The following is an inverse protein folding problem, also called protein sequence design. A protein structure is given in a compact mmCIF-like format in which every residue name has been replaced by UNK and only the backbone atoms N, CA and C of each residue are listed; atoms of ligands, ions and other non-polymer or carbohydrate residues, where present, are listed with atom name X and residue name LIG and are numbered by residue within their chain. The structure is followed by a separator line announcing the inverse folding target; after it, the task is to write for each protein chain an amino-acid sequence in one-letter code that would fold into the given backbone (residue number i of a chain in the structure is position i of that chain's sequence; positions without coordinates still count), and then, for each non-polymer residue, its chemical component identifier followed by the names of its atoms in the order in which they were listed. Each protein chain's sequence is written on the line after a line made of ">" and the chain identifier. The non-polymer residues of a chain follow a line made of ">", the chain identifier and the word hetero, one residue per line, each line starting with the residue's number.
data_IF_659563812429
#
_entry.id   IF_659563812429
#
_cell.length_a   1.000
_cell.length_b   1.000
_cell.length_c   1.000
_cell.angle_alpha   90.00
_cell.angle_beta   90.00
_cell.angle_gamma   90.00
#
_symmetry.space_group_name_H-M   'P 1'
#
loop_
_entity.id
_entity.type
_entity.pdbx_description
1 polymer ?
#
# COMPACT_ATOMS: atom_id res chain seq x y z
N UNK A 1 9.24 15.54 17.42
CA UNK A 1 9.02 15.19 18.82
C UNK A 1 7.65 14.16 18.72
N UNK A 2 7.99 12.75 18.94
CA UNK A 2 7.17 11.59 19.10
C UNK A 2 6.53 11.37 20.35
N UNK A 3 5.34 11.79 20.36
CA UNK A 3 4.83 11.77 21.93
C UNK A 3 4.77 9.90 22.38
N UNK A 4 4.89 9.57 22.87
CA UNK A 4 5.34 8.28 23.86
C UNK A 4 3.81 8.01 24.33
N UNK A 5 2.44 7.75 23.93
CA UNK A 5 1.51 7.99 24.34
C UNK A 5 1.66 6.41 25.19
N UNK A 6 1.04 7.10 26.45
CA UNK A 6 1.43 5.80 27.68
C UNK A 6 0.85 4.78 27.69
N UNK A 7 0.29 3.85 26.59
CA UNK A 7 -0.52 2.82 26.18
C UNK A 7 0.20 2.15 25.25
N UNK A 8 1.37 2.15 25.48
CA UNK A 8 2.23 1.41 24.20
C UNK A 8 2.13 1.07 23.12
N UNK A 9 1.13 1.69 22.83
CA UNK A 9 0.83 1.89 21.13
C UNK A 9 2.28 2.67 20.63
N UNK A 10 2.67 3.22 19.16
CA UNK A 10 3.14 4.27 18.48
C UNK A 10 3.11 4.12 17.18
N UNK A 11 2.42 5.55 17.46
CA UNK A 11 2.26 6.73 16.21
C UNK A 11 3.14 6.92 15.33
N UNK A 12 3.26 5.93 14.03
CA UNK A 12 4.53 6.23 13.31
C UNK A 12 4.25 6.55 12.14
N UNK A 13 4.34 8.37 11.68
CA UNK A 13 4.39 9.28 10.66
C UNK A 13 4.49 8.50 9.17
N UNK A 14 4.00 9.06 8.08
CA UNK A 14 4.15 8.56 6.88
C UNK A 14 5.20 9.11 6.24
N UNK A 15 5.62 10.28 7.02
CA UNK A 15 6.84 10.94 6.26
C UNK A 15 8.05 10.53 7.67
N UNK A 16 8.17 9.56 8.80
CA UNK A 16 9.04 8.70 9.47
C UNK A 16 10.16 8.71 8.71
N UNK A 17 11.58 9.31 8.67
CA UNK A 17 12.84 8.45 7.75
C UNK A 17 13.19 7.62 9.08
N UNK A 18 13.35 6.60 8.59
CA UNK A 18 13.84 5.32 9.55
C UNK A 18 15.19 5.58 9.39
N UNK A 19 16.19 5.62 10.68
CA UNK A 19 17.68 5.67 10.49
C UNK A 19 17.70 4.10 10.29
N UNK A 20 18.99 3.64 9.97
CA UNK A 20 19.61 2.33 9.29
C UNK A 20 19.93 1.24 10.78
N UNK A 21 20.49 2.07 11.93
CA UNK A 21 20.79 1.40 13.00
C UNK A 21 19.16 1.13 14.15
N UNK A 22 18.04 1.40 13.69
CA UNK A 22 17.22 1.28 14.35
C UNK A 22 16.40 0.28 13.83
N UNK A 23 16.70 -0.43 12.96
CA UNK A 23 16.18 -1.54 12.08
C UNK A 23 16.97 -2.29 11.50
N UNK A 24 17.06 -3.83 11.68
CA UNK A 24 17.58 -4.91 10.77
C UNK A 24 17.91 -4.33 9.33
N UNK A 25 19.08 -4.12 8.84
CA UNK A 25 18.66 -4.11 7.20
C UNK A 25 19.93 -4.83 6.72
N UNK A 26 19.73 -4.68 5.48
CA UNK A 26 21.00 -5.16 3.96
C UNK A 26 21.32 -3.81 3.61
N UNK A 27 22.48 -3.66 3.76
CA UNK A 27 23.44 -2.69 3.07
C UNK A 27 22.99 -2.68 1.32
N UNK A 28 22.42 -1.75 0.46
CA UNK A 28 22.70 -1.43 -0.95
C UNK A 28 23.99 -1.71 -1.37
N UNK A 29 25.37 -1.93 -0.50
CA UNK A 29 26.20 -1.83 -1.26
C UNK A 29 26.78 -0.63 -2.24
N UNK A 30 25.74 0.29 -2.16
CA UNK A 30 26.22 2.03 -2.87
C UNK A 30 25.62 3.41 -1.96
N UNK A 31 26.08 4.41 -2.19
CA UNK A 31 25.39 5.54 -1.61
C UNK A 31 24.33 6.00 -3.02
N UNK A 32 23.01 5.93 -2.54
CA UNK A 32 22.36 5.76 -3.67
C UNK A 32 22.04 7.59 -3.89
N UNK A 33 22.27 8.37 -3.78
CA UNK A 33 22.16 9.55 -3.27
C UNK A 33 23.00 10.15 -4.25
N UNK A 34 24.34 9.62 -3.86
CA UNK A 34 25.62 9.92 -4.68
C UNK A 34 25.77 9.54 -6.10
N UNK A 35 24.70 8.74 -6.40
CA UNK A 35 24.90 8.51 -8.05
C UNK A 35 23.36 9.18 -9.00
N UNK A 36 24.43 9.74 -9.93
CA UNK A 36 23.54 10.06 -11.09
C UNK A 36 22.36 8.89 -12.01
N UNK A 37 20.85 9.09 -12.21
CA UNK A 37 20.24 8.02 -13.03
C UNK A 37 21.20 7.77 -13.95
N UNK A 38 20.88 5.86 -14.61
CA UNK A 38 21.53 5.61 -15.58
C UNK A 38 23.17 5.32 -15.22
N UNK A 39 23.38 5.56 -14.25
CA UNK A 39 24.61 5.30 -13.51
C UNK A 39 25.25 3.70 -13.24
N UNK A 40 26.17 2.93 -13.61
CA UNK A 40 26.51 1.59 -13.65
C UNK A 40 26.73 1.73 -11.95
N UNK A 41 26.09 1.00 -11.39
CA UNK A 41 26.29 0.83 -9.61
C UNK A 41 27.65 -0.05 -9.50
N UNK A 42 28.15 0.42 -8.38
CA UNK A 42 29.40 -0.47 -7.92
C UNK A 42 29.02 -1.85 -7.49
N UNK A 43 28.21 -2.64 -7.48
CA UNK A 43 27.73 -4.30 -7.30
C UNK A 43 27.43 -4.79 -8.73
N UNK A 44 27.90 -6.11 -8.26
CA UNK A 44 27.49 -6.82 -9.90
C UNK A 44 25.70 -6.98 -10.27
N UNK A 45 26.11 -6.80 -10.99
CA UNK A 45 24.08 -6.88 -12.02
C UNK A 45 23.97 -8.45 -12.49
N UNK A 46 22.89 -9.06 -12.52
CA UNK A 46 22.78 -10.39 -13.12
C UNK A 46 22.54 -10.16 -14.65
N UNK A 47 23.15 -10.89 -14.96
CA UNK A 47 23.70 -10.70 -16.41
C UNK A 47 22.86 -11.27 -17.42
N UNK A 48 22.02 -12.91 -17.06
CA UNK A 48 21.09 -13.61 -17.21
C UNK A 48 19.59 -12.31 -17.43
N UNK A 49 19.29 -11.77 -16.34
CA UNK A 49 18.57 -10.59 -16.30
C UNK A 49 17.71 -9.88 -17.28
N UNK A 50 19.32 -9.40 -17.18
CA UNK A 50 19.48 -8.05 -18.22
C UNK A 50 19.51 -8.29 -19.89
N UNK A 51 20.22 -9.71 -19.97
CA UNK A 51 20.20 -9.97 -21.24
C UNK A 51 19.00 -9.86 -21.53
N UNK A 52 18.15 -11.24 -21.08
CA UNK A 52 16.73 -11.33 -21.39
C UNK A 52 15.88 -10.41 -21.22
N UNK A 53 16.12 -9.21 -20.25
CA UNK A 53 14.94 -8.11 -20.50
C UNK A 53 15.23 -7.07 -21.86
N UNK A 54 16.86 -7.19 -22.21
CA UNK A 54 17.49 -6.83 -23.66
C UNK A 54 16.63 -7.25 -24.56
N UNK A 55 16.12 -8.47 -24.51
CA UNK A 55 15.39 -9.03 -25.42
C UNK A 55 13.74 -8.73 -25.41
N UNK A 56 13.20 -8.10 -25.01
CA UNK A 56 11.59 -8.19 -24.44
C UNK A 56 11.51 -6.61 -25.14
N UNK A 57 10.02 -7.10 -26.00
CA UNK A 57 9.25 -6.34 -26.15
C UNK A 57 7.68 -5.79 -25.68
N UNK A 58 7.17 -6.51 -24.64
CA UNK A 58 6.46 -5.76 -23.63
C UNK A 58 6.63 -7.11 -22.31
N UNK A 59 6.14 -5.65 -21.51
CA UNK A 59 5.71 -6.32 -19.95
C UNK A 59 4.21 -6.58 -19.78
N UNK A 60 4.39 -7.76 -19.69
CA UNK A 60 3.01 -8.43 -18.62
C UNK A 60 2.67 -8.58 -17.06
N UNK A 61 2.17 -7.66 -16.62
CA UNK A 61 1.81 -7.58 -15.45
C UNK A 61 0.83 -8.38 -15.18
N UNK A 62 1.02 -9.43 -14.68
CA UNK A 62 0.36 -10.38 -13.84
C UNK A 62 -0.07 -10.95 -12.56
N UNK A 63 -0.81 -10.26 -11.42
CA UNK A 63 -1.10 -10.32 -10.58
C UNK A 63 -2.42 -10.60 -9.84
N UNK A 64 -2.87 -12.26 -9.57
CA UNK A 64 -3.82 -12.79 -8.88
C UNK A 64 -3.66 -13.21 -7.22
N UNK A 65 -2.74 -12.53 -6.77
CA UNK A 65 -2.32 -12.58 -5.14
C UNK A 65 -3.65 -11.67 -4.58
N UNK A 66 -3.09 -11.39 -3.25
CA UNK A 66 -3.81 -10.90 -2.25
C UNK A 66 -3.63 -9.07 -2.87
N UNK A 67 -4.76 -7.92 -2.99
CA UNK A 67 -4.79 -7.18 -3.32
C UNK A 67 -3.24 -6.05 -2.80
N UNK A 68 -3.62 -6.22 -1.58
CA UNK A 68 -2.26 -5.59 -0.98
C UNK A 68 -1.22 -6.12 -1.57
N UNK A 69 -0.65 -7.33 -2.06
CA UNK A 69 0.85 -7.80 -2.60
C UNK A 69 0.75 -7.17 -3.60
N UNK A 70 -0.22 -7.34 -4.24
CA UNK A 70 -0.71 -6.71 -5.87
C UNK A 70 -0.14 -5.13 -5.77
N UNK A 71 -0.82 -4.25 -4.75
CA UNK A 71 -0.43 -3.23 -4.89
C UNK A 71 0.92 -2.30 -5.21
N UNK A 72 1.15 -2.99 -3.80
CA UNK A 72 2.88 -3.10 -3.48
C UNK A 72 3.86 -3.34 -4.17
N UNK A 73 3.35 -3.80 -4.87
CA UNK A 73 4.74 -4.56 -6.37
C UNK A 73 4.43 -4.02 -7.64
N UNK A 74 3.73 -2.95 -7.52
CA UNK A 74 3.32 -2.08 -8.72
C UNK A 74 5.28 -1.29 -8.80
N UNK A 75 5.16 -1.07 -7.72
CA UNK A 75 7.05 -0.42 -7.63
C UNK A 75 7.91 -1.07 -8.87
N UNK A 76 7.77 -2.79 -8.28
CA UNK A 76 8.38 -4.05 -9.14
C UNK A 76 8.18 -2.89 -10.58
N UNK A 77 7.00 -3.06 -11.37
CA UNK A 77 6.72 -2.75 -12.86
C UNK A 77 7.24 -1.23 -12.68
N UNK A 78 7.12 -0.20 -11.97
CA UNK A 78 7.94 1.16 -12.43
C UNK A 78 9.18 0.81 -12.98
N UNK A 79 9.61 -0.32 -11.96
CA UNK A 79 11.26 -0.27 -12.00
C UNK A 79 11.44 -0.49 -13.31
N UNK A 80 11.07 -1.28 -13.62
CA UNK A 80 11.55 -2.40 -14.88
C UNK A 80 10.62 -1.16 -16.29
N UNK A 81 9.83 -0.26 -15.77
CA UNK A 81 9.89 0.97 -16.68
C UNK A 81 10.97 1.61 -16.57
N UNK A 82 11.48 2.30 -15.83
CA UNK A 82 12.27 3.30 -15.62
C UNK A 82 13.97 2.63 -16.22
N UNK A 83 13.88 1.65 -15.90
CA UNK A 83 15.11 0.69 -16.63
C UNK A 83 15.00 0.87 -18.15
N UNK A 84 14.01 0.20 -18.69
CA UNK A 84 13.64 0.71 -19.88
C UNK A 84 13.64 1.93 -20.68
N UNK A 85 13.30 2.56 -20.15
CA UNK A 85 13.09 4.49 -20.58
C UNK A 85 14.76 4.56 -20.04
N UNK A 86 15.79 4.22 -19.71
CA UNK A 86 17.17 4.12 -19.46
C UNK A 86 17.91 4.26 -21.30
N UNK A 87 16.90 3.66 -22.39
CA UNK A 87 17.31 2.89 -23.43
C UNK A 87 16.75 4.00 -24.83
N UNK A 88 17.49 5.33 -25.14
CA UNK A 88 16.73 6.05 -26.13
C UNK A 88 16.59 5.33 -27.06
N UNK A 89 17.19 4.24 -28.22
CA UNK A 89 17.17 3.34 -28.86
C UNK A 89 15.81 2.46 -28.93
N UNK A 90 15.19 2.17 -28.03
CA UNK A 90 13.80 1.94 -27.40
C UNK A 90 12.84 2.95 -27.33
N UNK A 91 11.56 2.19 -28.40
CA UNK A 91 10.32 3.16 -28.16
C UNK A 91 9.56 2.92 -26.65
N UNK A 92 8.65 3.25 -26.59
CA UNK A 92 7.76 3.03 -25.44
C UNK A 92 7.26 1.79 -24.96
N UNK A 93 7.79 0.90 -24.17
CA UNK A 93 7.31 -0.19 -23.61
C UNK A 93 5.64 -0.57 -23.87
N UNK A 94 5.00 -1.74 -24.42
CA UNK A 94 3.73 -1.74 -24.45
C UNK A 94 3.47 -2.82 -22.65
N UNK A 95 2.94 -2.12 -21.78
CA UNK A 95 2.80 -2.39 -20.51
C UNK A 95 1.03 -3.06 -20.41
N UNK A 96 0.90 -4.22 -20.45
CA UNK A 96 -0.64 -4.72 -20.37
C UNK A 96 -0.50 -4.86 -18.51
N UNK A 97 -1.80 -5.34 -18.02
CA UNK A 97 -2.23 -6.17 -16.84
C UNK A 97 -3.22 -6.92 -17.44
N UNK A 98 -3.09 -8.34 -16.62
CA UNK A 98 -3.99 -9.10 -16.53
C UNK A 98 -4.48 -9.60 -15.17
N UNK A 99 -5.47 -10.51 -15.16
CA UNK A 99 -6.24 -10.71 -13.29
C UNK A 99 -6.73 -9.62 -12.86
N UNK A 100 -7.34 -10.15 -11.67
CA UNK A 100 -8.73 -9.62 -11.23
C UNK A 100 -8.56 -7.98 -10.88
N UNK A 101 -7.62 -7.63 -10.64
CA UNK A 101 -7.16 -6.32 -10.41
C UNK A 101 -6.36 -5.42 -11.75
N UNK A 102 -6.71 -6.00 -13.05
CA UNK A 102 -5.98 -5.42 -14.30
C UNK A 102 -6.48 -3.38 -14.36
N UNK A 103 -7.61 -3.68 -14.38
CA UNK A 103 -8.37 -2.46 -13.84
C UNK A 103 -8.18 -1.62 -13.34
N UNK A 104 -7.67 -1.74 -12.20
CA UNK A 104 -7.80 -1.23 -10.67
C UNK A 104 -5.64 -0.85 -10.92
N UNK A 105 -4.90 -1.89 -11.50
CA UNK A 105 -3.47 -1.40 -11.69
C UNK A 105 -3.55 -0.22 -12.87
N UNK A 106 -4.52 -0.14 -14.07
CA UNK A 106 -4.10 0.88 -15.61
C UNK A 106 -4.39 2.28 -14.42
N UNK A 107 -5.09 2.32 -13.40
CA UNK A 107 -5.27 3.69 -12.91
C UNK A 107 -3.35 4.38 -12.42
N UNK A 108 -2.63 3.39 -11.97
CA UNK A 108 -1.19 3.66 -11.84
C UNK A 108 -0.90 4.70 -13.00
N UNK A 109 -1.23 4.64 -14.21
CA UNK A 109 -0.70 5.04 -15.35
C UNK A 109 0.55 4.32 -15.94
N UNK A 110 0.69 3.02 -15.60
CA UNK A 110 2.23 2.34 -15.58
C UNK A 110 1.44 1.57 -16.71
N UNK A 111 0.30 1.01 -16.67
CA UNK A 111 -0.53 0.17 -17.90
C UNK A 111 -0.53 0.84 -19.33
N UNK A 112 -0.16 0.91 -20.11
CA UNK A 112 -0.21 2.00 -21.51
C UNK A 112 -1.12 0.80 -22.56
N UNK A 113 -1.38 -0.58 -22.45
CA UNK A 113 -2.17 -1.20 -23.08
C UNK A 113 -3.40 -1.84 -22.11
N UNK A 114 -4.68 -1.03 -22.89
CA UNK A 114 -6.17 -2.30 -22.22
C UNK A 114 -5.50 -3.72 -22.49
N UNK A 115 -6.48 -4.30 -21.27
CA UNK A 115 -6.52 -5.68 -21.25
C UNK A 115 -6.62 -6.49 -22.99
N UNK A 116 -6.39 -7.69 -22.94
CA UNK A 116 -6.72 -8.38 -24.39
C UNK A 116 -6.31 -8.02 -25.93
N UNK A 117 -5.40 -6.84 -25.50
CA UNK A 117 -4.80 -6.65 -27.55
C UNK A 117 -3.49 -8.12 -27.94
N UNK A 118 -3.23 -7.63 -28.98
CA UNK A 118 -2.50 -8.70 -29.88
C UNK A 118 -1.20 -9.78 -29.03
N UNK A 119 -1.06 -10.79 -29.11
CA UNK A 119 0.06 -11.51 -28.62
C UNK A 119 1.28 -10.85 -29.12
N UNK A 120 2.25 -10.99 -27.72
CA UNK A 120 3.52 -10.43 -28.20
C UNK A 120 4.15 -11.52 -28.01
N UNK A 121 5.68 -11.02 -28.62
CA UNK A 121 6.90 -12.33 -29.42
C UNK A 121 7.84 -12.53 -28.36
N UNK A 122 8.04 -11.41 -27.45
CA UNK A 122 9.00 -11.39 -26.34
C UNK A 122 8.84 -10.39 -25.10
N UNK A 123 7.88 -11.56 -24.27
CA UNK A 123 7.79 -10.36 -23.21
C UNK A 123 8.31 -10.57 -21.84
N UNK A 124 7.83 -9.97 -20.80
CA UNK A 124 8.63 -9.65 -19.51
C UNK A 124 6.83 -10.62 -18.67
N UNK A 125 6.96 -11.39 -18.07
CA UNK A 125 6.06 -11.80 -16.85
C UNK A 125 6.64 -11.11 -15.37
N UNK A 126 5.78 -10.05 -15.10
CA UNK A 126 6.27 -9.99 -13.31
C UNK A 126 4.78 -10.27 -12.76
N UNK A 127 5.42 -10.97 -11.39
CA UNK A 127 3.54 -11.07 -11.09
C UNK A 127 4.19 -12.05 -9.87
N UNK A 128 3.01 -12.21 -9.01
CA UNK A 128 3.22 -13.35 -7.81
C UNK A 128 3.50 -14.72 -8.54
N UNK A 129 4.24 -15.53 -7.93
CA UNK A 129 5.11 -16.86 -7.79
C UNK A 129 3.97 -17.76 -8.31
N UNK A 130 2.69 -17.98 -8.16
CA UNK A 130 1.79 -18.71 -8.85
C UNK A 130 1.54 -18.22 -10.82
N UNK A 131 1.24 -16.49 -10.95
CA UNK A 131 0.75 -16.54 -12.21
C UNK A 131 2.26 -16.32 -13.02
N UNK A 132 3.68 -16.10 -12.46
CA UNK A 132 4.02 -16.21 -12.98
C UNK A 132 4.83 -18.10 -13.62
N UNK A 133 4.37 -18.38 -12.97
CA UNK A 133 4.68 -20.16 -13.40
C UNK A 133 3.51 -20.48 -14.48
N UNK A 134 2.55 -19.61 -14.86
CA UNK A 134 1.63 -20.01 -15.69
C UNK A 134 1.90 -19.22 -16.80
N UNK A 135 2.43 -18.71 -17.12
CA UNK A 135 3.28 -18.05 -17.94
C UNK A 135 4.81 -18.73 -18.36
N UNK A 136 5.11 -19.52 -17.87
CA UNK A 136 6.81 -19.77 -17.77
C UNK A 136 7.16 -20.63 -18.60
N UNK A 137 6.43 -20.83 -19.59
CA UNK A 137 7.18 -21.94 -20.40
C UNK A 137 7.07 -20.51 -21.95
N UNK A 138 6.04 -19.02 -21.91
CA UNK A 138 5.81 -18.46 -23.18
C UNK A 138 6.72 -17.18 -22.92
N UNK A 139 6.86 -16.86 -21.50
CA UNK A 139 7.46 -16.02 -21.08
C UNK A 139 9.25 -15.45 -21.61
N UNK A 140 9.71 -14.73 -22.09
CA UNK A 140 10.89 -14.57 -22.42
C UNK A 140 11.71 -14.11 -21.19
N UNK A 141 11.32 -13.89 -19.88
CA UNK A 141 11.68 -13.80 -18.89
C UNK A 141 10.55 -13.55 -17.70
N UNK A 142 11.03 -13.88 -16.28
CA UNK A 142 10.54 -13.63 -15.13
C UNK A 142 10.94 -13.00 -13.95
N UNK A 143 9.89 -12.09 -13.84
CA UNK A 143 9.92 -11.44 -12.30
C UNK A 143 8.79 -11.70 -11.22
N UNK A 144 9.83 -12.30 -10.61
CA UNK A 144 8.58 -12.75 -9.40
C UNK A 144 8.70 -11.89 -8.18
N UNK A 145 7.33 -11.41 -7.75
CA UNK A 145 7.59 -10.34 -6.52
C UNK A 145 6.48 -11.33 -5.03
N UNK A 146 7.69 -11.64 -4.66
CA UNK A 146 7.20 -12.61 -3.30
C UNK A 146 7.85 -11.28 -2.19
N UNK A 147 6.58 -11.16 -1.59
CA UNK A 147 6.46 -9.81 -0.62
C UNK A 147 7.85 -11.12 0.66
N UNK A 148 7.89 -12.00 0.78
CA UNK A 148 8.78 -12.82 1.96
C UNK A 148 10.03 -12.21 1.62
N UNK A 149 10.83 -12.05 -0.07
CA UNK A 149 11.98 -12.62 -0.45
C UNK A 149 12.86 -10.90 0.44
N UNK A 150 12.63 -9.56 -0.28
CA UNK A 150 13.40 -8.52 -0.23
C UNK A 150 13.77 -7.90 1.51
N UNK A 151 14.61 -8.15 1.38
CA UNK A 151 14.98 -7.24 2.78
C UNK A 151 15.06 -5.83 3.25
N UNK A 152 14.97 -5.74 3.85
CA UNK A 152 15.05 -4.17 4.66
C UNK A 152 16.06 -3.65 4.26
N UNK A 153 16.41 -2.64 3.09
CA UNK A 153 17.55 -1.86 2.56
C UNK A 153 18.16 -0.84 3.43
N UNK A 154 19.59 -0.85 3.07
CA UNK A 154 19.88 0.59 4.01
C UNK A 154 20.74 1.48 3.11
N UNK A 155 20.91 2.86 3.14
CA UNK A 155 21.96 3.26 2.07
C UNK A 155 22.25 4.71 2.71
N UNK A 156 23.11 5.30 3.02
CA UNK A 156 23.63 7.04 3.90
C UNK A 156 22.62 6.97 4.78
N UNK A 157 22.90 5.61 5.76
CA UNK A 157 22.11 5.55 7.23
C UNK A 157 20.77 5.45 6.80
N UNK A 158 19.98 5.62 5.97
CA UNK A 158 18.65 5.65 6.09
C UNK A 158 18.30 4.10 5.61
N UNK A 159 17.12 3.44 6.24
CA UNK A 159 16.70 2.32 5.77
C UNK A 159 15.43 2.39 5.20
N UNK A 160 15.13 1.69 4.27
CA UNK A 160 13.56 1.88 3.47
C UNK A 160 13.34 0.32 3.32
N UNK A 161 12.77 0.56 4.29
CA UNK A 161 11.75 -0.49 5.18
C UNK A 161 10.09 -0.74 4.47
N UNK A 162 10.19 -0.13 3.60
CA UNK A 162 8.49 -0.04 3.10
C UNK A 162 8.74 -1.04 1.86
N UNK A 163 7.54 -2.21 1.86
CA UNK A 163 7.49 -3.32 0.81
C UNK A 163 7.54 -2.23 -0.43
N UNK A 164 7.12 -1.38 -1.40
CA UNK A 164 7.60 -0.26 -2.75
C UNK A 164 9.18 -0.35 -2.77
N UNK A 165 9.63 0.61 -1.94
CA UNK A 165 11.41 0.86 -1.79
C UNK A 165 12.00 -1.15 -1.77
N UNK A 166 11.73 -1.79 -0.84
CA UNK A 166 12.37 -3.28 -1.38
C UNK A 166 12.21 -4.11 -2.65
N UNK A 167 11.33 -3.60 -3.46
CA UNK A 167 11.06 -4.11 -4.63
C UNK A 167 11.91 -3.64 -5.91
N UNK A 168 11.38 -1.92 -5.37
CA UNK A 168 12.30 -1.27 -6.23
C UNK A 168 14.04 -1.10 -6.32
N UNK A 169 14.15 -1.50 -5.39
CA UNK A 169 15.58 -1.33 -4.65
C UNK A 169 16.33 -2.94 -4.81
N UNK A 170 15.70 -3.75 -4.92
CA UNK A 170 16.37 -5.46 -5.04
C UNK A 170 16.60 -5.25 -6.73
N UNK A 171 15.18 -4.07 -7.55
CA UNK A 171 15.44 -4.64 -9.47
C UNK A 171 16.69 -3.94 -9.38
N UNK A 172 16.74 -2.58 -9.17
CA UNK A 172 17.77 -1.46 -9.27
C UNK A 172 18.82 -2.07 -8.88
N UNK A 173 19.42 -3.16 -7.82
CA UNK A 173 20.51 -3.83 -7.52
C UNK A 173 20.63 -4.44 -8.71
N UNK A 174 19.69 -5.94 -8.54
CA UNK A 174 19.52 -6.71 -10.24
C UNK A 174 20.07 -6.22 -11.49
N UNK A 175 19.45 -5.04 -11.76
CA UNK A 175 19.99 -4.40 -13.39
C UNK A 175 21.16 -3.85 -13.41
N UNK A 176 21.92 -3.78 -11.78
CA UNK A 176 23.10 -3.24 -11.76
C UNK A 176 23.37 -1.78 -12.61
N UNK A 177 22.27 -0.80 -12.31
CA UNK A 177 21.97 0.66 -13.11
C UNK A 177 21.30 1.84 -12.44
N UNK A 178 21.54 2.67 -11.65
CA UNK A 178 20.68 3.85 -11.17
C UNK A 178 19.37 3.82 -11.81
N UNK A 179 18.25 3.51 -11.20
CA UNK A 179 17.32 4.17 -11.54
C UNK A 179 16.77 5.95 -11.65
N UNK A 180 15.88 5.73 -12.25
CA UNK A 180 15.21 7.70 -11.97
C UNK A 180 14.54 7.89 -10.95
N UNK A 181 13.67 7.13 -10.31
CA UNK A 181 12.98 7.43 -8.80
C UNK A 181 13.80 7.34 -7.91
N UNK A 182 13.18 8.64 -7.06
CA UNK A 182 13.81 8.48 -5.38
C UNK A 182 12.15 8.30 -4.81
N UNK A 183 12.16 7.77 -3.49
CA UNK A 183 11.38 7.35 -2.12
C UNK A 183 10.24 8.76 -2.57
N UNK A 184 8.96 8.60 -2.69
CA UNK A 184 8.21 7.33 -2.84
C UNK A 184 8.19 6.67 -3.79
N UNK A 185 8.47 5.31 -3.88
CA UNK A 185 8.48 4.40 -5.32
C UNK A 185 7.05 3.92 -5.53
N UNK A 186 6.50 3.33 -4.46
CA UNK A 186 4.62 3.31 -4.95
C UNK A 186 4.66 4.26 -5.71
N UNK A 187 3.43 3.76 -6.86
CA UNK A 187 2.83 4.96 -7.59
C UNK A 187 1.70 5.42 -6.92
N UNK A 188 0.51 6.36 -7.53
CA UNK A 188 -0.62 6.14 -6.92
C UNK A 188 -1.38 6.31 -7.93
N UNK A 189 -2.82 6.12 -7.29
CA UNK A 189 -4.09 5.62 -8.16
C UNK A 189 -4.96 6.72 -8.45
N UNK A 190 -4.93 6.77 -10.00
CA UNK A 190 -5.92 8.06 -10.27
C UNK A 190 -7.37 7.94 -9.69
N UNK A 191 -8.17 8.55 -8.86
CA UNK A 191 -9.57 8.29 -8.93
C UNK A 191 -10.24 8.76 -10.33
N UNK A 192 -11.29 8.23 -10.70
CA UNK A 192 -12.38 8.34 -11.70
C UNK A 192 -13.34 9.10 -11.26
N UNK A 193 -14.34 9.03 -11.83
CA UNK A 193 -16.22 8.66 -10.95
C UNK A 193 -16.73 7.53 -11.57
N UNK A 194 -17.40 7.02 -10.26
CA UNK A 194 -18.29 6.01 -10.91
C UNK A 194 -19.30 6.32 -9.94
N UNK A 195 -20.67 5.50 -10.45
CA UNK A 195 -21.69 5.65 -9.61
C UNK A 195 -21.96 5.47 -8.44
N UNK A 196 -21.12 4.60 -7.82
CA UNK A 196 -21.14 4.75 -6.29
C UNK A 196 -20.85 6.04 -5.52
N UNK A 197 -19.66 7.06 -5.82
CA UNK A 197 -19.08 8.09 -5.60
C UNK A 197 -20.21 9.12 -6.10
N UNK A 198 -20.66 8.85 -7.17
CA UNK A 198 -21.63 10.09 -7.42
C UNK A 198 -23.13 10.11 -6.50
N UNK A 199 -23.66 8.61 -6.09
CA UNK A 199 -24.94 8.19 -5.34
C UNK A 199 -24.14 8.51 -3.71
N UNK A 200 -23.23 8.78 -3.24
CA UNK A 200 -22.68 9.14 -2.10
C UNK A 200 -22.77 10.63 -2.09
N UNK A 201 -21.88 11.40 -2.40
CA UNK A 201 -22.05 12.40 -2.84
C UNK A 201 -23.74 13.09 -3.12
N UNK A 202 -24.14 12.58 -4.10
CA UNK A 202 -25.57 13.20 -3.65
C UNK A 202 -26.66 12.88 -2.55
N UNK A 203 -26.06 12.04 -2.31
CA UNK A 203 -26.85 11.91 -1.01
C UNK A 203 -26.16 12.69 0.77
N UNK A 204 -25.35 13.81 0.00
CA UNK A 204 -24.48 14.39 1.52
C UNK A 204 -23.80 13.86 2.11
N UNK A 205 -23.12 12.03 1.79
CA UNK A 205 -21.58 12.02 2.59
C UNK A 205 -20.53 12.42 2.55
N UNK A 206 -20.57 13.24 1.81
CA UNK A 206 -19.32 13.73 1.91
C UNK A 206 -19.25 15.21 2.15
N UNK A 207 -20.59 15.75 2.69
CA UNK A 207 -20.40 17.11 3.22
C UNK A 207 -20.36 17.19 4.64
N UNK A 208 -18.97 17.46 5.12
CA UNK A 208 -18.05 17.85 6.44
C UNK A 208 -17.07 16.79 6.25
N UNK A 209 -16.95 16.32 7.82
CA UNK A 209 -16.03 15.77 8.29
C UNK A 209 -16.61 13.90 7.78
N UNK A 210 -16.13 13.48 7.27
CA UNK A 210 -16.54 11.82 6.32
C UNK A 210 -15.10 11.00 6.58
N UNK A 211 -15.03 9.67 7.83
CA UNK A 211 -14.34 9.04 7.91
C UNK A 211 -14.42 7.59 7.31
N UNK A 212 -13.58 7.12 6.62
CA UNK A 212 -13.54 5.60 6.14
C UNK A 212 -12.77 4.70 7.34
N UNK A 213 -14.13 3.36 7.44
CA UNK A 213 -12.83 2.54 8.12
C UNK A 213 -13.18 1.10 7.58
N UNK A 214 -11.80 0.81 7.78
CA UNK A 214 -11.65 -0.50 6.51
C UNK A 214 -11.53 -1.67 7.74
N UNK A 215 -12.75 -2.13 7.94
CA UNK A 215 -13.00 -3.77 9.02
C UNK A 215 -12.54 -4.79 8.03
N UNK A 216 -12.84 -4.72 6.71
CA UNK A 216 -12.50 -6.01 6.00
C UNK A 216 -11.11 -6.66 6.29
N UNK A 217 -10.92 -7.56 6.47
CA UNK A 217 -9.47 -8.26 6.26
C UNK A 217 -9.67 -9.91 6.76
N UNK A 218 -8.04 -10.54 6.03
CA UNK A 218 -8.20 -11.71 5.99
C UNK A 218 -8.09 -12.92 7.23
N UNK A 219 -8.11 -12.31 8.03
CA UNK A 219 -7.98 -12.88 9.24
C UNK A 219 -8.89 -12.32 10.58
N UNK A 220 -9.86 -12.13 10.82
CA UNK A 220 -10.88 -12.15 11.48
C UNK A 220 -10.11 -11.96 12.86
N UNK A 221 -10.02 -13.02 12.88
CA UNK A 221 -9.76 -13.41 14.62
C UNK A 221 -8.50 -12.65 15.47
N UNK A 222 -7.76 -12.12 14.29
CA UNK A 222 -6.50 -11.97 14.93
C UNK A 222 -5.97 -10.27 14.24
N UNK A 223 -6.81 -10.10 13.39
CA UNK A 223 -6.45 -8.60 12.99
C UNK A 223 -7.86 -7.43 12.79
N UNK A 224 -8.80 -8.03 13.26
CA UNK A 224 -9.97 -7.00 13.06
C UNK A 224 -10.13 -6.53 14.22
N UNK A 225 -9.95 -4.98 14.29
CA UNK A 225 -10.30 -3.91 14.81
C UNK A 225 -12.07 -3.60 15.07
N UNK A 226 -12.74 -4.41 14.68
CA UNK A 226 -14.49 -4.32 14.87
C UNK A 226 -14.64 -3.28 14.58
N UNK A 227 -16.20 -3.31 13.98
CA UNK A 227 -17.18 -1.93 13.21
C UNK A 227 -17.07 -1.15 14.57
N UNK A 228 -17.39 -1.82 15.28
CA UNK A 228 -18.11 -1.23 16.73
C UNK A 228 -16.95 0.21 17.63
N UNK A 229 -15.86 -0.42 17.35
CA UNK A 229 -14.36 0.24 17.73
C UNK A 229 -14.05 1.11 17.10
N UNK A 230 -14.34 1.32 15.79
CA UNK A 230 -14.29 1.96 15.04
C UNK A 230 -15.22 3.51 14.35
N UNK A 231 -16.26 3.35 15.27
CA UNK A 231 -17.90 3.57 15.80
C UNK A 231 -17.34 4.83 16.95
N UNK A 232 -16.41 4.08 17.97
CA UNK A 232 -16.17 4.58 18.86
C UNK A 232 -15.31 5.62 19.04
N UNK A 233 -14.16 5.48 18.25
CA UNK A 233 -13.07 6.33 17.88
C UNK A 233 -14.24 7.38 17.06
N UNK A 234 -14.92 6.98 15.94
CA UNK A 234 -15.69 8.82 15.31
C UNK A 234 -16.47 9.18 16.22
N UNK A 235 -16.99 8.71 17.15
CA UNK A 235 -18.17 9.25 18.35
C UNK A 235 -16.92 10.29 19.16
N UNK A 236 -15.89 9.85 19.55
CA UNK A 236 -14.49 10.24 20.12
C UNK A 236 -14.24 12.21 19.45
N UNK A 237 -14.10 11.49 18.29
CA UNK A 237 -13.33 12.31 17.39
C UNK A 237 -14.94 13.60 16.84
N UNK A 238 -15.93 13.06 17.28
CA UNK A 238 -16.95 13.83 16.85
C UNK A 238 -17.45 15.12 17.80
N UNK A 239 -17.16 14.42 19.34
CA UNK A 239 -17.65 15.13 20.25
C UNK A 239 -15.81 16.12 20.68
N UNK A 240 -14.71 15.32 20.32
CA UNK A 240 -13.67 16.54 20.30
C UNK A 240 -13.64 17.76 19.35
N UNK A 241 -14.32 17.68 18.18
CA UNK A 241 -14.50 18.62 17.42
C UNK A 241 -15.80 19.19 17.57
N UNK A 242 -16.55 19.05 17.97
CA UNK A 242 -17.52 19.66 18.16
C UNK A 242 -18.56 19.28 17.16
N UNK A 243 -18.62 18.55 16.17
CA UNK A 243 -19.03 18.34 14.91
C UNK A 243 -19.71 16.82 14.56
N UNK A 244 -20.62 17.14 13.73
CA UNK A 244 -21.03 15.58 13.03
C UNK A 244 -20.22 14.45 12.27
N UNK A 245 -20.17 13.38 12.50
CA UNK A 245 -19.23 12.66 11.71
C UNK A 245 -19.57 11.67 10.96
N UNK A 246 -19.40 11.07 9.56
CA UNK A 246 -20.15 10.57 9.16
C UNK A 246 -19.16 9.01 8.61
N UNK A 247 -19.39 8.22 9.35
CA UNK A 247 -18.83 6.96 9.30
C UNK A 247 -19.26 5.98 7.81
N UNK A 248 -18.11 5.76 7.08
CA UNK A 248 -18.07 4.69 5.78
C UNK A 248 -17.50 3.69 6.82
N UNK A 249 -18.19 2.40 6.85
CA UNK A 249 -17.65 1.49 7.54
C UNK A 249 -17.92 0.08 6.35
N UNK A 250 -16.38 -0.22 6.22
CA UNK A 250 -15.90 -1.01 4.24
C UNK A 250 -15.34 -2.05 5.06
N UNK A 251 -16.28 -3.30 5.52
CA UNK A 251 -15.95 -4.15 5.36
C UNK A 251 -15.86 -5.23 4.24
N UNK A 252 -15.58 -6.79 4.33
CA UNK A 252 -15.95 -7.65 3.23
C UNK A 252 -16.93 -8.33 2.79
N UNK A 253 -16.87 -9.50 1.88
CA UNK A 253 -18.27 -9.68 1.29
C UNK A 253 -18.14 -11.13 2.07
N UNK A 254 -18.98 -11.47 2.91
CA UNK A 254 -18.85 -12.83 4.05
C UNK A 254 -19.71 -13.66 2.88
N UNK A 255 -20.18 -13.43 1.99
CA UNK A 255 -21.22 -14.24 1.14
C UNK A 255 -20.97 -13.62 -0.75
N UNK A 256 -20.49 -12.56 -0.99
CA UNK A 256 -20.69 -12.35 -2.18
C UNK A 256 -21.29 -11.27 -2.90
N UNK A 257 -22.28 -11.10 -1.29
CA UNK A 257 -22.72 -9.76 -2.12
C UNK A 257 -22.47 -8.36 -1.67
N UNK A 258 -22.78 -7.18 -2.22
CA UNK A 258 -22.72 -6.14 -1.58
C UNK A 258 -23.77 -5.37 -1.32
N UNK A 259 -23.36 -5.17 0.28
CA UNK A 259 -24.47 -4.47 1.08
C UNK A 259 -24.13 -3.41 1.79
N UNK A 260 -25.25 -2.20 1.57
CA UNK A 260 -25.13 -1.03 1.91
C UNK A 260 -26.34 -0.75 2.86
N UNK A 261 -26.19 -0.44 4.28
CA UNK A 261 -26.99 0.02 4.89
C UNK A 261 -26.65 0.99 6.48
N UNK A 262 -27.80 1.81 6.34
CA UNK A 262 -27.29 2.85 7.69
C UNK A 262 -27.60 1.93 8.59
N UNK A 263 -26.34 2.36 9.43
CA UNK A 263 -26.17 2.15 11.14
C UNK A 263 -27.61 3.21 11.23
N UNK A 264 -27.94 2.45 12.99
CA UNK A 264 -28.89 3.66 14.14
C UNK A 264 -28.27 4.79 14.04
N UNK A 265 -29.14 5.42 14.40
CA UNK A 265 -28.66 6.96 14.23
C UNK A 265 -28.37 6.87 15.48
N UNK A 266 -26.60 7.10 16.05
CA UNK A 266 -26.22 8.15 16.67
C UNK A 266 -25.93 9.15 16.99
N UNK A 267 -26.57 10.04 17.83
CA UNK A 267 -26.66 11.91 18.17
C UNK A 267 -25.48 12.80 17.45
N UNK A 268 -24.10 12.34 17.42
CA UNK A 268 -23.00 12.31 16.61
C UNK A 268 -22.34 11.97 15.37
N UNK A 269 -22.41 10.76 15.02
CA UNK A 269 -21.94 10.24 14.34
C UNK A 269 -23.20 9.07 13.71
N UNK A 270 -23.01 9.10 12.09
CA UNK A 270 -23.82 8.68 11.02
C UNK A 270 -23.29 8.04 10.23
N UNK A 271 -23.82 6.48 10.35
CA UNK A 271 -22.94 5.52 9.95
C UNK A 271 -23.33 4.88 8.79
N UNK A 272 -22.77 4.41 7.38
CA UNK A 272 -23.16 3.57 6.75
C UNK A 272 -22.05 2.30 6.46
N UNK A 273 -22.36 0.79 6.50
CA UNK A 273 -21.89 -0.07 5.98
C UNK A 273 -21.49 -0.07 4.45
N UNK A 274 -20.48 -0.42 3.71
CA UNK A 274 -19.92 -0.46 2.44
C UNK A 274 -19.38 -1.72 2.26
N UNK A 275 -20.27 -3.21 2.11
CA UNK A 275 -19.75 -4.76 2.53
C UNK A 275 -19.30 -4.91 0.76
N UNK A 276 -18.21 -5.37 0.80
CA UNK A 276 -18.07 -6.53 -0.46
C UNK A 276 -18.19 -5.84 -1.96
N UNK A 277 -17.57 -4.32 -1.60
CA UNK A 277 -17.74 -3.31 -2.62
C UNK A 277 -16.45 -3.86 -3.82
N UNK A 278 -16.45 -3.79 -4.70
CA UNK A 278 -15.52 -3.72 -5.74
C UNK A 278 -14.61 -2.85 -5.42
N UNK A 279 -13.08 -3.24 -5.21
CA UNK A 279 -11.55 -2.52 -5.02
C UNK A 279 -11.85 -1.51 -5.99
N UNK A 280 -12.21 -1.38 -7.27
CA UNK A 280 -11.75 -0.62 -8.63
C UNK A 280 -13.18 0.74 -8.02
N UNK A 281 -14.39 0.23 -7.10
CA UNK A 281 -15.14 0.97 -6.81
C UNK A 281 -14.87 2.13 -5.58
N UNK A 282 -14.20 1.16 -5.15
CA UNK A 282 -13.66 2.38 -3.55
C UNK A 282 -12.53 3.11 -3.62
N UNK A 283 -11.90 2.75 -4.91
CA UNK A 283 -10.48 3.72 -5.30
C UNK A 283 -11.14 5.09 -5.75
N UNK A 284 -12.61 5.03 -5.67
CA UNK A 284 -13.10 6.64 -6.07
C UNK A 284 -13.26 6.94 -4.68
N UNK A 285 -14.20 6.52 -3.92
CA UNK A 285 -14.78 6.79 -3.02
C UNK A 285 -13.62 7.34 -1.61
N UNK A 286 -12.63 6.53 -1.57
CA UNK A 286 -10.93 6.70 -0.17
C UNK A 286 -10.70 8.25 -0.70
N UNK A 287 -10.63 8.76 -1.61
CA UNK A 287 -9.79 9.72 -2.05
C UNK A 287 -10.79 11.24 -1.81
N UNK A 288 -12.52 10.63 -1.16
CA UNK A 288 -13.56 11.86 -1.05
C UNK A 288 -13.53 12.07 0.65
N UNK A 289 -12.64 10.87 1.42
CA UNK A 289 -13.07 10.79 2.94
C UNK A 289 -11.74 12.03 3.47
N UNK A 290 -12.10 12.52 4.65
CA UNK A 290 -11.15 13.34 5.01
C UNK A 290 -10.05 12.71 5.70
N UNK A 291 -10.11 11.74 6.29
CA UNK A 291 -9.67 10.35 7.12
C UNK A 291 -9.79 8.90 6.54
N UNK A 292 -8.81 8.19 6.80
CA UNK A 292 -9.17 6.80 6.79
C UNK A 292 -8.22 6.15 7.07
N UNK A 293 -9.09 5.06 8.23
CA UNK A 293 -8.66 4.18 9.13
C UNK A 293 -8.85 2.74 8.73
N UNK A 294 -7.74 1.83 8.91
CA UNK A 294 -8.07 0.49 8.93
C UNK A 294 -7.01 -0.37 9.34
N UNK A 295 -7.60 -1.78 8.64
CA UNK A 295 -6.58 -2.75 9.31
C UNK A 295 -5.48 -3.26 8.82
N UNK A 296 -4.23 -4.07 8.80
CA UNK A 296 -3.53 -4.06 7.63
C UNK A 296 -3.86 -5.10 6.91
N UNK A 297 -4.41 -4.83 5.84
CA UNK A 297 -5.00 -4.88 4.38
C UNK A 297 -4.95 -4.17 3.37
N UNK A 298 -5.35 -4.97 2.31
CA UNK A 298 -5.06 -4.69 0.97
C UNK A 298 -6.08 -3.40 0.37
N UNK A 299 -6.75 -2.94 0.86
CA UNK A 299 -8.19 -1.92 0.96
C UNK A 299 -7.21 -0.98 1.89
N UNK A 300 -6.36 -1.06 2.56
CA UNK A 300 -6.33 0.28 3.22
C UNK A 300 -4.93 0.94 2.88
N UNK A 301 -3.89 -0.23 2.01
CA UNK A 301 -3.08 0.14 0.78
C UNK A 301 -3.74 0.84 -0.72
N UNK A 302 -4.78 0.60 -0.88
CA UNK A 302 -5.71 0.92 -1.75
C UNK A 302 -5.74 2.45 -1.44
N UNK A 303 -6.32 2.85 0.14
CA UNK A 303 -6.67 4.39 0.09
C UNK A 303 -5.27 4.87 0.11
N UNK A 304 -4.19 4.44 0.52
CA UNK A 304 -3.46 5.37 0.96
C UNK A 304 -2.47 5.46 -0.34
N UNK A 305 -2.98 4.53 -1.80
CA UNK A 305 -2.73 4.92 -3.03
C UNK A 305 -3.68 5.66 -4.14
N UNK A 306 -4.67 5.23 -3.85
CA UNK A 306 -6.06 6.49 -4.39
C UNK A 306 -5.77 7.67 -3.91
N UNK A 307 -5.81 8.52 -5.31
CA UNK A 307 -5.66 10.16 -5.21
C UNK A 307 -6.30 10.95 -6.02
N UNK A 308 -6.92 11.84 -5.68
CA UNK A 308 -7.60 12.98 -6.86
C UNK A 308 -6.64 13.09 -7.87
N UNK A 309 -7.44 13.66 -9.29
CA UNK A 309 -6.34 14.16 -10.49
C UNK A 309 -5.39 15.06 -10.03
N UNK A 310 -5.46 15.91 -8.89
CA UNK A 310 -4.91 17.36 -8.03
C UNK A 310 -3.73 16.92 -7.13
N UNK A 311 -3.83 15.08 -7.32
CA UNK A 311 -2.95 14.30 -6.24
C UNK A 311 -3.30 14.46 -4.94
N UNK A 312 -4.48 15.06 -4.41
CA UNK A 312 -4.83 15.17 -3.29
C UNK A 312 -5.51 13.74 -2.88
N UNK A 313 -5.99 13.55 -1.50
CA UNK A 313 -6.47 12.84 -0.77
C UNK A 313 -6.53 12.59 0.46
N UNK A 314 -6.86 11.70 1.28
CA UNK A 314 -6.76 11.93 2.90
C UNK A 314 -5.23 11.17 3.58
N UNK A 315 -4.98 11.58 4.50
CA UNK A 315 -3.99 10.71 5.45
C UNK A 315 -5.34 9.47 5.30
N UNK A 316 -4.34 8.34 5.51
CA UNK A 316 -4.22 7.05 5.90
C UNK A 316 -3.95 6.17 6.91
N UNK A 317 -4.09 5.85 7.77
CA UNK A 317 -3.56 5.21 9.02
C UNK A 317 -4.05 3.38 8.92
N UNK A 318 -3.09 2.49 8.66
CA UNK A 318 -2.49 1.11 9.12
C UNK A 318 -2.86 1.16 10.62
N UNK A 319 -3.17 -0.25 10.87
CA UNK A 319 -3.71 -0.46 12.40
C UNK A 319 -2.67 -1.84 12.21
N UNK A 320 -1.82 -2.06 13.06
CA UNK A 320 -0.37 -3.12 12.93
C UNK A 320 -0.51 -3.90 14.13
N UNK A 321 -0.88 -4.86 14.42
CA UNK A 321 -0.20 -5.91 15.49
C UNK A 321 0.91 -7.23 15.12
N UNK A 322 0.35 -7.45 14.40
CA UNK A 322 1.22 -8.58 14.44
C UNK A 322 2.74 -8.88 12.99
N UNK A 323 2.40 -7.43 12.50
CA UNK A 323 3.33 -7.44 11.13
C UNK A 323 4.11 -6.23 11.24
N UNK A 324 5.11 -6.16 10.42
CA UNK A 324 6.26 -4.85 10.60
C UNK A 324 5.49 -3.74 10.61
N UNK A 325 4.84 -2.62 10.91
CA UNK A 325 4.26 -2.16 10.28
C UNK A 325 4.78 -0.76 9.36
N UNK A 326 6.53 -0.88 9.42
CA UNK A 326 7.02 0.03 8.40
C UNK A 326 7.18 -1.16 7.06
N UNK A 327 7.22 -2.37 7.11
CA UNK A 327 7.43 -3.28 5.70
C UNK A 327 5.84 -3.15 4.87
N UNK A 328 4.73 -3.28 5.54
CA UNK A 328 3.44 -3.04 4.57
C UNK A 328 2.70 -1.76 4.64
N UNK A 329 3.63 -0.74 4.60
CA UNK A 329 3.29 0.45 4.21
C UNK A 329 3.52 0.48 2.98
N UNK A 330 3.00 1.84 2.41
CA UNK A 330 3.07 1.99 0.46
C UNK A 330 4.48 3.39 0.79
N UNK A 331 4.94 3.49 1.63
CA UNK A 331 5.97 4.24 1.85
C UNK A 331 5.91 6.12 1.63
N UNK A 332 3.99 6.04 1.01
CA UNK A 332 3.76 7.58 0.93
C UNK A 332 3.70 8.34 2.38
N UNK A 333 3.95 9.53 2.19
CA UNK A 333 3.93 10.40 2.80
C UNK A 333 2.81 10.46 4.13
N UNK A 334 1.22 10.27 3.49
CA UNK A 334 0.28 9.97 4.25
C UNK A 334 -0.16 8.99 4.30
N UNK A 335 0.31 8.01 4.45
CA UNK A 335 0.31 6.35 5.00
C UNK A 335 1.04 6.05 6.21
N UNK A 336 0.22 6.79 7.14
CA UNK A 336 1.11 6.46 8.77
C UNK A 336 0.18 5.05 9.33
N UNK A 337 1.12 4.53 10.05
CA UNK A 337 0.82 3.60 11.06
C UNK A 337 0.19 4.19 12.51
N UNK A 338 -0.12 3.18 12.95
CA UNK A 338 -0.18 3.14 15.02
C UNK A 338 -0.36 1.34 15.04
N UNK A 339 1.12 1.00 15.48
CA UNK A 339 1.75 -0.57 15.99
C UNK A 339 1.46 -0.35 17.21
N UNK A 340 1.24 -1.67 17.68
CA UNK A 340 1.59 -2.30 19.09
C UNK A 340 2.86 -2.92 19.55
N UNK A 341 3.39 -3.37 20.57
CA UNK A 341 4.63 -3.34 20.91
C UNK A 341 5.05 -4.20 20.26
N UNK A 342 4.28 -5.22 20.02
CA UNK A 342 4.54 -6.72 19.04
C UNK A 342 5.13 -5.77 17.44
N UNK A 343 3.71 -5.68 17.00
CA UNK A 343 4.75 -4.73 15.50
C UNK A 343 5.78 -3.93 15.93
N UNK A 344 5.93 -3.08 16.51
CA UNK A 344 7.04 -2.46 16.39
C UNK A 344 8.42 -3.71 16.73
N UNK A 345 8.59 -4.59 17.41
CA UNK A 345 9.60 -5.57 17.31
C UNK A 345 9.47 -6.34 16.28
N UNK A 346 8.31 -6.73 15.12
CA UNK A 346 8.24 -7.12 14.08
C UNK A 346 9.26 -5.90 13.21
N UNK A 347 8.72 -4.79 13.38
CA UNK A 347 10.09 -3.99 12.25
C UNK A 347 11.32 -3.85 12.53
N UNK A 348 11.42 -3.62 14.06
CA UNK A 348 13.41 -3.80 14.42
C UNK A 348 13.45 -4.58 14.10
N UNK A 349 13.55 -5.86 13.97
CA UNK A 349 13.91 -7.07 13.31
C UNK A 349 13.65 -7.63 12.37
N UNK A 350 13.28 -6.40 11.49
CA UNK A 350 13.06 -6.83 10.01
C UNK A 350 12.11 -8.23 9.35
N UNK A 351 11.37 -8.89 10.87
CA UNK A 351 10.51 -9.81 10.70
C UNK A 351 9.43 -10.13 9.71
N UNK A 352 9.19 -11.63 9.76
CA UNK A 352 8.09 -11.35 8.74
C UNK A 352 7.34 -12.79 9.57
N UNK A 353 6.05 -12.85 9.76
CA UNK A 353 5.70 -14.41 10.34
C UNK A 353 5.97 -15.35 9.55
N UNK A 354 5.43 -15.36 8.51
CA UNK A 354 4.98 -16.55 7.34
C UNK A 354 6.88 -16.80 7.34
N UNK A 355 7.84 -16.29 6.83
CA UNK A 355 9.50 -16.42 6.90
C UNK A 355 10.14 -16.98 7.98
N UNK A 356 9.81 -16.16 8.97
CA UNK A 356 10.60 -16.44 10.33
C UNK A 356 9.88 -17.40 10.83
N UNK A 357 8.80 -18.22 10.47
CA UNK A 357 8.22 -19.07 11.77
C UNK A 357 7.55 -18.31 12.86
N UNK A 358 7.01 -17.68 13.05
CA UNK A 358 6.95 -16.84 14.58
C UNK A 358 5.60 -17.22 14.96
N UNK A 359 5.42 -18.05 16.21
CA UNK A 359 4.40 -18.58 16.60
C UNK A 359 3.04 -17.59 17.47
N UNK A 360 2.01 -17.49 16.71
CA UNK A 360 1.24 -16.60 17.06
C UNK A 360 1.31 -16.36 18.49
N UNK A 361 1.80 -15.32 19.12
CA UNK A 361 2.01 -14.80 20.73
C UNK A 361 0.72 -14.29 20.89
N UNK A 362 0.25 -14.19 22.20
CA UNK A 362 -0.93 -13.76 22.53
C UNK A 362 -0.79 -11.99 22.26
N UNK A 363 -0.18 -11.31 22.20
CA UNK A 363 0.21 -10.02 21.92
C UNK A 363 -0.49 -9.61 20.37
N UNK A 364 -1.12 -10.33 20.00
CA UNK A 364 -0.92 -10.48 18.16
C UNK A 364 -2.32 -9.61 17.77
N UNK A 365 -3.03 -9.12 18.86
CA UNK A 365 -4.49 -8.55 18.81
C UNK A 365 -4.42 -7.43 18.48
N UNK A 366 -5.19 -6.24 18.15
CA UNK A 366 -5.33 -5.05 17.81
C UNK A 366 -6.27 -4.38 19.37
N UNK A 367 -6.26 -5.29 20.29
CA UNK A 367 -6.71 -4.58 21.75
C UNK A 367 -5.84 -3.49 22.67
N UNK A 368 -5.11 -3.93 22.17
CA UNK A 368 -4.02 -2.82 22.98
C UNK A 368 -3.93 -1.71 22.44
N UNK A 369 -4.63 -1.06 21.17
CA UNK A 369 -4.54 0.31 20.34
C UNK A 369 -6.36 0.36 20.78
N UNK A 370 -6.76 0.85 21.58
CA UNK A 370 -7.92 1.23 22.45
C UNK A 370 -8.62 2.80 21.18
N UNK A 371 -10.17 2.58 21.44
CA UNK A 371 -10.74 3.53 20.73
C UNK A 371 -10.26 5.15 21.10
N UNK A 372 -10.24 5.68 22.26
CA UNK A 372 -9.40 6.21 23.11
C UNK A 372 -8.30 7.33 22.76
N UNK A 373 -7.06 6.08 22.62
CA UNK A 373 -5.99 6.38 21.93
C UNK A 373 -5.63 6.60 20.65
N UNK A 374 -6.59 5.70 19.79
CA UNK A 374 -6.60 5.98 18.12
C UNK A 374 -7.13 7.61 17.91
N UNK A 375 -8.53 7.65 18.98
CA UNK A 375 -9.13 9.10 18.49
C UNK A 375 -8.28 9.96 18.83
N UNK A 376 -7.25 10.14 19.84
CA UNK A 376 -6.41 10.82 19.91
C UNK A 376 -5.48 11.65 18.79
N UNK A 377 -4.63 10.50 18.28
CA UNK A 377 -3.59 10.05 17.08
C UNK A 377 -5.02 10.78 15.71
N UNK A 378 -5.69 10.76 15.30
CA UNK A 378 -7.00 11.30 14.39
C UNK A 378 -6.85 12.67 14.48
N UNK A 379 -7.41 12.84 15.46
CA UNK A 379 -7.62 14.42 15.97
C UNK A 379 -6.96 15.13 15.95
N UNK A 380 -5.39 14.35 16.06
CA UNK A 380 -4.17 15.31 15.82
C UNK A 380 -3.92 15.21 14.88
N UNK A 381 -3.75 14.26 13.65
CA UNK A 381 -3.41 14.47 12.58
C UNK A 381 -4.70 15.25 12.03
N UNK A 382 -5.65 15.44 12.02
CA UNK A 382 -7.04 16.02 11.09
C UNK A 382 -7.07 17.45 11.81
N UNK A 383 -6.38 18.39 12.75
CA UNK A 383 -6.07 19.43 13.15
C UNK A 383 -4.05 19.94 12.68
N UNK A 384 -3.87 19.32 12.20
CA UNK A 384 -2.51 19.41 11.07
C UNK A 384 -2.11 19.54 9.82
N UNK A 385 -3.72 19.72 9.41
CA UNK A 385 -3.77 20.03 7.56
C UNK A 385 -3.74 21.63 7.58
N UNK A 386 -3.93 22.09 8.71
CA UNK A 386 -4.01 23.77 8.18
C UNK A 386 -2.31 23.92 8.84
N UNK A 387 -1.30 23.35 8.47
CA UNK A 387 0.10 24.00 8.64
C UNK A 387 0.86 24.09 7.58
#
# INVERSE_FOLDING_TARGET
>A
MTATVSTGIRFCPGTEVVAADAVHTTPLGYDRDALAAGTPLPVPASVELTERLSECDAILVSFHGKLGDSLLALSAVRALCNWFALRPDRGPMPIRAEGPYAQLLARSGLITHPPGAASYARFVVLGDREFVARHRENAHVSVVCDPAAPPCWSSGGRAYADMPARYYLSLERRLGVRLHTSAPFSPTLTSGENRLSQQLQASGWFDGLTIAAITATSWPERKDYTAERFAEVAARIADARRTHVRLLLVGGAHDGCVRIAAAEPGHAVRALHLDGLPADDLADVFPRCDLVLGNDTGLTHLAAMARRADGGGPPVIGLYARHSHSKWRTGQPHHHAVATPFSERMHQGDLCPVRDVIAPDSDVHLDAITPGSLARVCADLLGGAER
#
